data_IF_864327305607
#
_entry.id   IF_864327305607
#
_cell.length_a   1.000
_cell.length_b   1.000
_cell.length_c   1.000
_cell.angle_alpha   90.00
_cell.angle_beta   90.00
_cell.angle_gamma   90.00
#
_symmetry.space_group_name_H-M   'P 1'
#
loop_
_entity.id
_entity.type
_entity.pdbx_description
1 polymer ?
#
# COMPACT_ATOMS: atom_id res chain seq x y z
N UNK A 1 -55.27 -8.60 -52.68
CA UNK A 1 -54.13 -8.48 -51.22
C UNK A 1 -53.03 -8.72 -51.52
N UNK A 2 -52.44 -7.86 -51.29
CA UNK A 2 -50.69 -6.98 -51.33
C UNK A 2 -50.86 -6.49 -50.21
N UNK A 3 -50.71 -6.48 -49.27
CA UNK A 3 -50.50 -5.75 -47.88
C UNK A 3 -49.05 -5.47 -48.03
N UNK A 4 -48.81 -3.68 -47.61
CA UNK A 4 -47.71 -2.70 -48.27
C UNK A 4 -46.07 -3.69 -47.13
N UNK A 5 -44.90 -3.38 -48.04
CA UNK A 5 -43.88 -4.26 -47.32
C UNK A 5 -43.15 -2.49 -46.71
N UNK A 6 -44.06 -1.22 -46.43
CA UNK A 6 -43.94 -0.70 -45.52
C UNK A 6 -44.11 -1.30 -44.05
N UNK A 7 -45.23 -2.07 -43.73
CA UNK A 7 -44.92 -2.37 -42.06
C UNK A 7 -43.65 -3.70 -42.10
N UNK A 8 -43.17 -3.88 -42.88
CA UNK A 8 -42.08 -4.63 -42.43
C UNK A 8 -40.57 -4.00 -41.83
N UNK A 9 -40.42 -2.90 -42.86
CA UNK A 9 -39.06 -1.73 -42.46
C UNK A 9 -39.67 -0.99 -41.19
N UNK A 10 -40.00 -1.34 -40.34
CA UNK A 10 -40.72 -0.32 -38.88
C UNK A 10 -40.78 -1.00 -37.54
N UNK A 11 -40.24 -2.98 -38.18
CA UNK A 11 -39.69 -3.81 -36.82
C UNK A 11 -38.32 -4.23 -36.99
N UNK A 12 -37.64 -3.70 -38.03
CA UNK A 12 -36.05 -4.35 -37.99
C UNK A 12 -35.20 -2.99 -37.99
N UNK A 13 -36.10 -2.09 -36.72
CA UNK A 13 -34.94 -0.88 -35.87
C UNK A 13 -34.95 -1.02 -34.92
N UNK A 14 -35.49 -2.23 -33.91
CA UNK A 14 -35.14 -2.32 -33.16
C UNK A 14 -34.47 -3.83 -31.90
N UNK A 15 -33.58 -4.00 -32.97
CA UNK A 15 -32.64 -4.92 -32.85
C UNK A 15 -31.24 -4.50 -32.91
N UNK A 16 -30.52 -3.36 -32.26
CA UNK A 16 -29.15 -2.99 -32.50
C UNK A 16 -28.80 -4.23 -31.03
N UNK A 17 -28.13 -5.11 -30.75
CA UNK A 17 -27.10 -5.51 -29.85
C UNK A 17 -26.66 -4.30 -29.31
N UNK A 18 -27.19 -4.53 -27.99
CA UNK A 18 -26.15 -3.01 -26.93
C UNK A 18 -24.33 -3.52 -26.85
N UNK A 19 -23.86 -3.64 -27.74
CA UNK A 19 -22.22 -3.76 -27.67
C UNK A 19 -21.82 -2.84 -28.25
N UNK A 20 -22.01 -2.10 -27.17
CA UNK A 20 -21.27 -0.39 -26.85
C UNK A 20 -21.08 0.34 -25.77
N UNK A 21 -20.55 0.31 -24.63
CA UNK A 21 -20.16 1.46 -24.05
C UNK A 21 -18.90 0.88 -22.53
N UNK A 22 -19.09 -0.41 -22.57
CA UNK A 22 -18.23 -1.28 -21.52
C UNK A 22 -16.64 -0.87 -21.41
N UNK A 23 -16.20 -0.89 -22.91
CA UNK A 23 -14.66 -0.87 -23.18
C UNK A 23 -14.56 0.98 -23.12
N UNK A 24 -15.01 1.63 -23.65
CA UNK A 24 -14.76 2.74 -23.29
C UNK A 24 -14.91 3.22 -21.42
N UNK A 25 -15.86 3.05 -20.79
CA UNK A 25 -16.28 3.55 -19.59
C UNK A 25 -15.03 3.49 -18.66
N UNK A 26 -14.34 1.89 -18.99
CA UNK A 26 -13.29 1.59 -17.91
C UNK A 26 -12.00 1.99 -18.02
N UNK A 27 -11.71 2.39 -19.27
CA UNK A 27 -10.43 3.63 -19.17
C UNK A 27 -10.88 4.89 -18.42
N UNK A 28 -11.83 5.58 -18.43
CA UNK A 28 -12.25 7.07 -17.63
C UNK A 28 -12.67 6.66 -16.28
N UNK A 29 -13.15 5.41 -16.02
CA UNK A 29 -12.93 4.92 -14.57
C UNK A 29 -11.52 4.67 -13.76
N UNK A 30 -10.56 3.79 -14.77
CA UNK A 30 -9.28 4.30 -13.75
C UNK A 30 -9.32 5.20 -13.72
N UNK A 31 -8.58 6.47 -14.33
CA UNK A 31 -8.44 7.73 -14.60
C UNK A 31 -8.96 8.43 -13.70
N UNK A 32 -10.49 8.45 -13.45
CA UNK A 32 -10.83 8.93 -12.18
C UNK A 32 -10.59 8.32 -10.54
N UNK A 33 -10.61 6.94 -10.37
CA UNK A 33 -9.83 6.90 -9.38
C UNK A 33 -8.29 7.25 -9.18
N UNK A 34 -6.86 7.02 -10.14
CA UNK A 34 -5.81 7.20 -10.16
C UNK A 34 -6.07 9.06 -9.76
N UNK A 35 -6.59 10.22 -10.43
CA UNK A 35 -6.58 11.16 -10.39
C UNK A 35 -6.69 11.76 -8.78
N UNK A 36 -7.95 10.94 -8.34
CA UNK A 36 -8.53 11.28 -6.92
C UNK A 36 -7.74 10.98 -5.69
N UNK A 37 -6.69 9.50 -6.36
CA UNK A 37 -5.72 8.64 -5.13
C UNK A 37 -5.04 9.76 -5.12
N UNK A 38 -4.12 10.36 -5.88
CA UNK A 38 -3.53 11.57 -6.25
C UNK A 38 -3.92 12.75 -5.66
N UNK A 39 -4.42 13.37 -6.02
CA UNK A 39 -5.11 14.78 -4.93
C UNK A 39 -4.59 13.80 -3.47
N UNK A 40 -5.43 12.86 -3.17
CA UNK A 40 -5.62 12.74 -1.88
C UNK A 40 -4.01 12.81 -1.07
N UNK A 41 -3.17 11.82 -1.56
CA UNK A 41 -1.57 12.05 -1.14
C UNK A 41 -1.19 13.32 -1.09
N UNK A 42 -1.77 14.10 -2.19
CA UNK A 42 -0.79 15.71 -2.30
C UNK A 42 -1.74 16.53 -1.53
N UNK A 43 -2.80 16.01 -0.60
CA UNK A 43 -3.89 17.01 0.19
C UNK A 43 -2.63 17.34 1.52
N UNK A 44 -2.51 18.54 1.82
CA UNK A 44 -2.00 19.10 2.93
C UNK A 44 -2.61 19.26 4.05
N UNK A 45 -3.79 18.70 4.36
CA UNK A 45 -4.70 19.22 5.29
C UNK A 45 -5.36 17.49 5.65
N UNK A 46 -4.54 16.81 6.93
CA UNK A 46 -4.99 15.60 7.03
C UNK A 46 -6.25 15.43 8.03
N UNK A 47 -6.66 16.27 7.98
CA UNK A 47 -8.11 16.52 9.07
C UNK A 47 -9.00 16.50 7.31
N UNK A 48 -8.65 17.18 6.36
CA UNK A 48 -9.64 17.35 5.05
C UNK A 48 -9.83 15.86 4.82
N UNK A 49 -8.67 14.81 5.02
CA UNK A 49 -8.29 13.28 3.93
C UNK A 49 -8.92 12.56 4.97
N UNK A 50 -9.11 12.76 6.46
CA UNK A 50 -9.85 11.72 7.24
C UNK A 50 -11.30 11.82 7.28
N UNK A 51 -12.19 13.29 7.42
CA UNK A 51 -13.15 13.79 6.61
C UNK A 51 -13.57 13.20 5.55
N UNK A 52 -12.98 13.09 4.41
CA UNK A 52 -13.58 13.02 3.00
C UNK A 52 -13.10 11.68 2.09
N UNK A 53 -12.14 11.32 3.05
CA UNK A 53 -11.08 9.55 2.86
C UNK A 53 -12.35 8.15 2.82
N UNK A 54 -13.53 8.47 3.49
CA UNK A 54 -14.40 7.50 3.98
C UNK A 54 -15.48 7.54 2.60
N UNK A 55 -15.75 8.72 1.67
CA UNK A 55 -16.61 8.55 0.86
C UNK A 55 -16.33 8.00 -0.55
N UNK A 56 -14.86 8.26 -0.35
CA UNK A 56 -13.96 7.80 -1.67
C UNK A 56 -13.81 6.14 -1.73
N UNK A 57 -13.90 5.60 -0.20
CA UNK A 57 -13.52 4.07 -0.21
C UNK A 57 -14.63 3.60 -0.39
N UNK A 58 -15.90 4.15 -0.23
CA UNK A 58 -17.28 3.37 -0.92
C UNK A 58 -17.37 3.76 -2.24
N UNK A 59 -16.44 5.03 -3.35
CA UNK A 59 -17.37 5.53 -4.11
C UNK A 59 -15.97 3.84 -4.97
N UNK A 60 -14.94 3.72 -4.92
CA UNK A 60 -14.19 2.81 -5.54
C UNK A 60 -15.20 1.55 -4.85
N UNK A 61 -15.43 1.37 -3.88
CA UNK A 61 -16.43 -0.09 -3.90
C UNK A 61 -17.23 -0.55 -4.97
N UNK A 62 -17.92 0.62 -5.56
CA UNK A 62 -19.29 0.69 -6.05
C UNK A 62 -18.41 0.54 -7.55
N UNK A 63 -17.39 1.23 -7.82
CA UNK A 63 -16.74 1.18 -8.89
C UNK A 63 -16.67 -0.22 -9.48
N UNK A 64 -15.51 -0.95 -8.54
CA UNK A 64 -15.40 -2.07 -8.39
C UNK A 64 -16.42 -3.20 -8.42
N UNK A 65 -17.42 -3.13 -8.11
CA UNK A 65 -18.93 -3.71 -8.37
C UNK A 65 -18.89 -4.08 -9.41
N UNK A 66 -18.74 -3.02 -10.22
CA UNK A 66 -19.33 -2.73 -11.64
C UNK A 66 -18.08 -3.03 -12.54
N UNK A 67 -16.84 -3.11 -12.34
CA UNK A 67 -15.70 -3.91 -12.81
C UNK A 67 -15.03 -4.78 -12.24
N UNK A 68 -14.94 -6.00 -11.81
CA UNK A 68 -14.61 -6.91 -10.54
C UNK A 68 -13.38 -6.94 -10.86
N UNK A 69 -12.71 -7.22 -12.08
CA UNK A 69 -11.45 -7.44 -12.85
C UNK A 69 -10.58 -6.73 -13.04
N UNK A 70 -10.85 -5.09 -12.57
CA UNK A 70 -10.21 -4.09 -13.21
C UNK A 70 -9.09 -3.82 -12.32
N UNK A 71 -7.53 -4.22 -12.69
CA UNK A 71 -6.50 -4.42 -11.70
C UNK A 71 -6.41 -3.13 -11.09
N UNK A 72 -6.53 -2.17 -11.78
CA UNK A 72 -5.71 -0.79 -11.61
C UNK A 72 -6.91 -0.51 -10.23
N UNK A 73 -8.43 -0.65 -10.31
CA UNK A 73 -9.27 -0.26 -9.49
C UNK A 73 -9.26 -0.94 -8.11
N UNK A 74 -8.19 -1.74 -8.19
CA UNK A 74 -8.50 -3.14 -6.92
C UNK A 74 -6.99 -2.90 -6.39
N UNK A 75 -5.80 -1.91 -7.30
CA UNK A 75 -4.60 -1.86 -6.59
C UNK A 75 -5.06 -0.23 -5.59
N UNK A 76 -5.80 0.84 -6.47
CA UNK A 76 -5.80 1.97 -6.05
C UNK A 76 -7.04 1.42 -4.45
N UNK A 77 -7.89 0.95 -4.87
CA UNK A 77 -8.70 0.29 -3.42
C UNK A 77 -8.16 0.07 -2.18
N UNK A 78 -6.50 -1.21 -2.91
CA UNK A 78 -5.58 -1.49 -1.58
C UNK A 78 -4.79 -0.68 -1.26
N UNK A 79 -4.58 0.37 -1.90
CA UNK A 79 -3.65 1.36 -1.51
C UNK A 79 -4.34 2.47 -0.09
N UNK A 80 -5.70 2.62 -0.73
CA UNK A 80 -6.61 3.60 -0.27
C UNK A 80 -7.14 2.63 1.06
N UNK A 81 -7.40 2.28 1.11
CA UNK A 81 -7.98 1.31 2.28
C UNK A 81 -6.69 1.12 3.53
N UNK A 82 -5.66 1.15 2.69
CA UNK A 82 -4.73 0.65 3.74
C UNK A 82 -4.22 1.55 4.43
N UNK A 83 -4.22 3.13 3.64
CA UNK A 83 -3.78 4.33 3.96
C UNK A 83 -4.50 4.80 4.75
N UNK A 84 -5.59 4.71 4.73
CA UNK A 84 -6.60 5.65 5.30
C UNK A 84 -6.79 4.99 6.73
N UNK A 85 -6.37 3.23 6.93
CA UNK A 85 -6.65 2.50 7.88
C UNK A 85 -5.43 2.81 9.44
N UNK A 86 -4.04 2.66 8.47
CA UNK A 86 -3.30 3.01 9.13
C UNK A 86 -3.10 4.61 9.56
N UNK A 87 -3.22 5.39 8.75
CA UNK A 87 -3.30 6.52 9.30
C UNK A 87 -4.17 7.76 10.34
N UNK A 88 -5.74 7.05 9.84
CA UNK A 88 -6.81 7.82 10.84
C UNK A 88 -7.73 6.45 11.90
N UNK A 89 -7.33 5.61 12.02
CA UNK A 89 -8.56 4.74 12.72
C UNK A 89 -7.28 3.84 13.63
N UNK A 90 -8.19 4.43 15.20
CA UNK A 90 -7.47 4.17 16.14
C UNK A 90 -8.13 2.87 16.59
N UNK A 91 -9.75 2.64 16.32
CA UNK A 91 -9.97 1.38 17.35
C UNK A 91 -9.19 0.24 16.14
N UNK A 92 -9.55 -0.61 16.43
CA UNK A 92 -8.23 -1.64 16.53
C UNK A 92 -9.31 -2.54 15.69
N UNK A 93 -10.93 -3.18 15.64
CA UNK A 93 -11.63 -3.99 14.99
C UNK A 93 -11.37 -3.33 14.18
N UNK A 94 -11.97 -1.79 13.83
CA UNK A 94 -11.96 -0.99 12.93
C UNK A 94 -10.92 -1.24 11.53
N UNK A 95 -9.88 -0.82 12.34
CA UNK A 95 -8.37 -0.74 11.88
C UNK A 95 -8.46 -2.30 10.96
N UNK A 96 -8.10 -3.40 11.42
CA UNK A 96 -8.14 -4.97 11.49
C UNK A 96 -8.99 -5.13 9.97
N UNK A 97 -9.98 -4.91 10.17
CA UNK A 97 -11.29 -4.68 9.12
C UNK A 97 -11.04 -4.27 7.70
N UNK A 98 -10.55 -3.00 8.05
CA UNK A 98 -10.29 -2.17 6.65
C UNK A 98 -8.81 -2.79 5.94
N UNK A 99 -7.91 -2.82 6.79
CA UNK A 99 -6.76 -3.88 6.45
C UNK A 99 -6.96 -4.84 5.51
N UNK A 100 -7.89 -5.69 6.15
CA UNK A 100 -8.64 -6.92 5.47
C UNK A 100 -8.99 -6.84 4.17
N UNK A 101 -9.70 -5.57 4.05
CA UNK A 101 -10.46 -5.24 2.78
C UNK A 101 -9.05 -4.82 1.87
N UNK A 102 -8.36 -4.17 2.13
CA UNK A 102 -6.88 -3.81 1.36
C UNK A 102 -5.88 -5.40 0.88
N UNK A 103 -6.22 -6.00 1.80
CA UNK A 103 -5.18 -7.30 1.44
C UNK A 103 -6.49 -8.13 0.53
N UNK A 104 -7.19 -8.01 1.03
CA UNK A 104 -7.98 -9.13 -0.33
C UNK A 104 -8.35 -8.52 -1.72
N UNK A 105 -8.58 -6.88 -1.82
CA UNK A 105 -8.42 -6.26 -3.40
C UNK A 105 -6.79 -6.90 -3.95
N UNK A 106 -5.83 -6.25 -3.06
CA UNK A 106 -4.72 -6.79 -3.88
C UNK A 106 -4.43 -8.11 -4.41
N UNK A 107 -4.73 -9.07 -2.89
CA UNK A 107 -4.56 -10.54 -3.09
C UNK A 107 -5.67 -11.18 -4.71
N UNK A 108 -6.71 -10.64 -4.66
CA UNK A 108 -7.63 -10.51 -6.37
C UNK A 108 -6.47 -10.23 -7.44
N UNK A 109 -5.81 -9.04 -7.40
CA UNK A 109 -4.59 -8.39 -8.69
C UNK A 109 -3.60 -9.65 -8.63
N UNK A 110 -2.93 -9.81 -7.87
CA UNK A 110 -2.43 -11.27 -7.57
C UNK A 110 -2.71 -12.37 -8.70
N UNK A 111 -3.84 -12.75 -7.89
CA UNK A 111 -4.70 -14.06 -8.45
C UNK A 111 -4.44 -13.98 -10.16
N UNK A 112 -4.79 -12.85 -10.12
CA UNK A 112 -5.57 -13.09 -11.50
C UNK A 112 -4.03 -12.66 -12.27
N UNK A 113 -2.90 -12.37 -11.82
CA UNK A 113 -1.47 -12.62 -12.78
C UNK A 113 -1.10 -13.57 -12.12
N UNK A 114 -0.40 -14.22 -11.53
CA UNK A 114 -0.35 -15.52 -11.26
C UNK A 114 -1.28 -16.78 -10.34
N UNK A 115 -1.38 -17.50 -10.72
CA UNK A 115 -2.49 -18.33 -9.99
C UNK A 115 -1.46 -19.78 -9.37
N UNK A 116 -0.34 -19.69 -9.68
CA UNK A 116 0.71 -20.81 -9.16
C UNK A 116 1.08 -20.04 -7.53
N UNK A 117 1.67 -18.57 -7.96
CA UNK A 117 2.08 -17.68 -6.94
C UNK A 117 0.78 -17.93 -5.90
N UNK A 118 -0.48 -17.40 -6.18
CA UNK A 118 -1.53 -17.27 -5.68
C UNK A 118 -1.88 -18.69 -4.42
N UNK A 119 -2.01 -19.87 -5.51
CA UNK A 119 -2.44 -21.18 -4.85
C UNK A 119 -1.20 -21.28 -3.45
N UNK A 120 -0.16 -20.73 -4.00
CA UNK A 120 0.95 -20.97 -2.70
C UNK A 120 1.10 -19.91 -1.37
N UNK A 121 -0.27 -18.96 -1.37
CA UNK A 121 -0.07 -17.94 -0.58
C UNK A 121 -0.29 -19.08 0.98
N UNK A 122 -1.35 -19.99 0.26
CA UNK A 122 -1.83 -20.41 1.81
C UNK A 122 -0.73 -21.75 1.77
N UNK A 123 0.44 -22.27 2.31
CA UNK A 123 0.96 -23.36 2.65
C UNK A 123 2.41 -23.09 2.87
N UNK A 124 3.10 -23.88 2.68
CA UNK A 124 4.50 -24.09 3.26
C UNK A 124 5.42 -22.74 2.47
N UNK A 125 6.38 -22.21 3.37
CA UNK A 125 7.18 -20.87 2.92
C UNK A 125 7.73 -21.11 1.33
N UNK A 126 8.58 -22.35 1.64
CA UNK A 126 9.32 -22.84 0.43
C UNK A 126 8.69 -23.78 -0.68
N UNK A 127 7.34 -23.86 -0.83
CA UNK A 127 6.49 -23.53 -1.86
C UNK A 127 6.40 -22.03 -2.24
N UNK A 128 5.78 -21.21 -1.38
CA UNK A 128 5.82 -19.91 -1.58
C UNK A 128 6.75 -19.49 -2.21
N UNK A 129 7.75 -19.37 -1.70
CA UNK A 129 9.05 -19.02 -2.03
C UNK A 129 9.66 -19.39 -3.53
N UNK A 130 9.79 -20.83 -3.99
CA UNK A 130 9.56 -21.46 -5.35
C UNK A 130 8.25 -20.74 -6.31
N UNK A 131 7.45 -20.38 -6.21
CA UNK A 131 6.35 -19.47 -7.14
C UNK A 131 6.78 -17.98 -7.01
N UNK A 132 7.51 -17.50 -5.91
CA UNK A 132 7.82 -16.04 -5.94
C UNK A 132 9.13 -15.86 -7.01
N UNK A 133 9.89 -16.56 -6.78
CA UNK A 133 11.21 -16.30 -7.57
C UNK A 133 10.74 -16.37 -9.07
N UNK A 134 9.85 -17.10 -9.47
CA UNK A 134 9.11 -16.92 -11.13
C UNK A 134 8.97 -16.18 -11.39
N UNK A 135 8.61 -15.24 -10.54
CA UNK A 135 8.22 -13.51 -11.01
C UNK A 135 9.02 -12.76 -11.68
N UNK A 136 8.75 -11.61 -12.53
CA UNK A 136 9.25 -10.88 -13.08
C UNK A 136 9.05 -9.39 -12.92
N UNK A 137 9.42 -8.54 -13.79
CA UNK A 137 9.49 -7.06 -13.10
C UNK A 137 7.96 -6.46 -13.88
N UNK A 138 7.58 -7.30 -15.08
CA UNK A 138 5.86 -6.99 -15.09
C UNK A 138 4.87 -6.90 -14.09
N UNK A 139 5.02 -7.94 -12.72
CA UNK A 139 4.52 -8.33 -11.66
C UNK A 139 4.87 -7.30 -10.80
N UNK A 140 5.37 -6.81 -10.57
CA UNK A 140 5.71 -5.63 -9.61
C UNK A 140 4.58 -4.86 -8.87
N UNK A 141 3.46 -3.90 -9.74
CA UNK A 141 2.71 -3.38 -9.10
C UNK A 141 1.54 -4.35 -8.43
N UNK A 142 1.65 -5.87 -8.89
CA UNK A 142 0.99 -6.91 -8.09
C UNK A 142 1.28 -7.53 -7.16
N UNK A 143 2.75 -7.45 -7.16
CA UNK A 143 3.93 -7.67 -5.99
C UNK A 143 3.88 -6.65 -4.68
N UNK A 144 4.07 -5.79 -4.94
CA UNK A 144 4.07 -4.34 -4.17
C UNK A 144 3.22 -3.98 -3.48
N UNK A 145 2.02 -3.96 -4.53
CA UNK A 145 0.73 -3.75 -3.86
C UNK A 145 -0.24 -5.18 -2.97
N UNK A 146 0.27 -6.36 -3.37
CA UNK A 146 -0.16 -7.13 -2.31
C UNK A 146 0.62 -7.27 -0.89
N UNK A 147 2.42 -6.98 -1.18
CA UNK A 147 3.38 -7.01 -0.11
C UNK A 147 3.26 -6.32 0.99
N UNK A 148 2.76 -4.98 0.89
CA UNK A 148 2.80 -3.43 1.54
C UNK A 148 0.79 -3.86 2.30
N UNK A 149 -0.41 -4.81 1.40
CA UNK A 149 -1.32 -4.40 2.24
C UNK A 149 -1.53 -5.42 3.05
N UNK A 150 -0.66 -6.91 2.71
CA UNK A 150 -0.52 -7.84 3.42
C UNK A 150 0.34 -7.60 4.99
N UNK A 151 1.76 -7.06 4.76
CA UNK A 151 2.52 -5.93 5.81
C UNK A 151 1.45 -5.59 6.38
N UNK A 152 0.61 -4.23 6.21
CA UNK A 152 -0.75 -3.47 6.48
C UNK A 152 -1.59 -4.11 7.59
N UNK A 153 -1.67 -5.70 7.05
CA UNK A 153 -2.86 -6.45 7.85
C UNK A 153 -2.08 -7.01 8.74
N UNK A 154 -0.93 -7.34 8.84
CA UNK A 154 -0.31 -8.18 9.77
C UNK A 154 0.22 -6.84 10.84
N UNK A 155 0.34 -5.67 10.45
CA UNK A 155 0.43 -5.03 11.59
C UNK A 155 -0.99 -4.50 12.09
N UNK A 156 -1.88 -4.78 11.84
CA UNK A 156 -2.99 -4.30 12.33
C UNK A 156 -3.96 -5.37 13.04
N UNK A 157 -3.01 -7.17 12.69
CA UNK A 157 -3.41 -8.09 13.66
C UNK A 157 -2.00 -7.91 14.49
N UNK A 158 -1.34 -7.75 15.25
CA UNK A 158 -0.10 -7.98 15.51
C UNK A 158 -0.45 -9.00 16.80
N UNK A 159 -1.51 -8.66 17.14
CA UNK A 159 -1.90 -9.28 18.51
C UNK A 159 -2.39 -11.21 18.12
N UNK A 160 -2.40 -11.37 17.09
CA UNK A 160 -2.80 -12.76 16.63
C UNK A 160 -1.41 -13.22 15.64
N UNK A 161 -0.80 -14.35 16.44
CA UNK A 161 0.16 -15.03 16.35
C UNK A 161 0.03 -15.71 15.29
N UNK A 162 -1.18 -16.01 14.55
CA UNK A 162 -1.07 -16.58 12.97
C UNK A 162 -0.90 -15.59 11.78
N UNK A 163 -1.17 -14.37 12.40
CA UNK A 163 -0.73 -13.26 11.20
C UNK A 163 0.61 -12.75 11.82
N UNK A 164 1.28 -13.29 12.58
CA UNK A 164 2.47 -12.95 12.62
C UNK A 164 3.07 -13.68 12.13
N UNK A 165 2.91 -14.87 12.50
CA UNK A 165 3.52 -16.43 11.34
C UNK A 165 3.60 -15.85 10.40
N UNK A 166 2.94 -15.16 9.08
CA UNK A 166 2.75 -15.14 8.03
C UNK A 166 4.25 -14.01 7.97
N UNK A 167 4.54 -13.46 8.68
CA UNK A 167 5.93 -12.30 8.37
C UNK A 167 6.93 -12.74 7.83
N UNK A 168 7.38 -14.53 7.76
CA UNK A 168 8.51 -14.22 6.64
C UNK A 168 8.26 -14.41 5.22
N UNK A 169 6.97 -15.01 4.44
CA UNK A 169 6.76 -14.52 3.55
C UNK A 169 6.30 -12.87 2.91
N UNK A 170 5.93 -12.10 3.83
CA UNK A 170 5.72 -10.66 3.43
C UNK A 170 7.51 -10.33 3.31
N UNK A 171 8.37 -10.44 3.97
CA UNK A 171 10.17 -10.38 4.16
C UNK A 171 10.08 -10.57 2.34
N UNK A 172 10.02 -11.75 2.07
CA UNK A 172 10.35 -12.94 0.98
C UNK A 172 10.00 -11.61 -0.16
N UNK A 173 8.39 -11.64 0.08
CA UNK A 173 8.23 -10.16 -0.98
C UNK A 173 8.95 -9.28 -1.41
N UNK A 174 9.09 -8.41 -0.19
CA UNK A 174 9.50 -7.01 0.08
C UNK A 174 11.42 -7.57 -0.83
N UNK A 175 12.18 -8.32 -0.39
CA UNK A 175 13.28 -8.85 -0.98
C UNK A 175 13.11 -9.24 -2.14
N UNK A 176 12.10 -9.71 -2.71
CA UNK A 176 11.79 -10.42 -4.07
C UNK A 176 11.92 -8.96 -5.14
N UNK A 177 11.01 -7.91 -4.87
CA UNK A 177 10.51 -6.60 -5.18
C UNK A 177 12.04 -5.59 -5.33
N UNK A 178 12.85 -6.07 -4.32
CA UNK A 178 13.78 -4.94 -4.49
C UNK A 178 15.07 -5.78 -5.35
N UNK A 179 14.82 -6.98 -5.59
CA UNK A 179 15.66 -7.68 -6.64
C UNK A 179 15.20 -7.65 -7.51
N UNK A 180 13.98 -7.75 -8.11
CA UNK A 180 13.62 -6.62 -9.29
C UNK A 180 14.12 -5.62 -9.79
N UNK A 181 13.54 -4.64 -9.16
CA UNK A 181 13.80 -3.19 -9.33
C UNK A 181 13.96 -2.54 -7.71
N UNK A 182 15.04 -2.21 -7.20
CA UNK A 182 14.69 -1.63 -5.73
C UNK A 182 14.02 -0.42 -5.60
N UNK A 183 14.26 0.36 -6.64
CA UNK A 183 13.46 1.90 -7.20
C UNK A 183 12.39 1.91 -7.42
N UNK A 184 11.04 0.45 -7.15
CA UNK A 184 10.01 0.18 -7.17
C UNK A 184 9.41 1.26 -6.33
N UNK A 185 8.21 1.76 -6.34
CA UNK A 185 7.99 2.60 -5.85
C UNK A 185 8.68 3.68 -4.76
N UNK A 186 9.38 4.11 -5.10
CA UNK A 186 10.41 4.98 -4.51
C UNK A 186 11.43 4.57 -3.79
N UNK A 187 11.71 3.52 -3.62
CA UNK A 187 11.90 2.32 -2.56
C UNK A 187 11.28 1.75 -1.43
N UNK A 188 9.89 1.98 -1.29
CA UNK A 188 8.74 1.56 -0.68
C UNK A 188 9.23 0.46 0.03
N UNK A 189 9.39 -0.94 -0.83
CA UNK A 189 10.09 -1.88 0.03
C UNK A 189 10.91 -1.84 1.06
N UNK A 190 12.37 -1.14 0.73
CA UNK A 190 13.38 -0.82 1.45
C UNK A 190 12.42 -0.38 3.25
N UNK A 191 11.78 0.19 2.98
CA UNK A 191 10.80 0.98 4.40
C UNK A 191 10.42 -0.10 5.00
N UNK A 192 9.69 -0.93 4.37
CA UNK A 192 9.34 -2.10 5.23
C UNK A 192 10.23 -3.12 5.68
N UNK A 193 10.98 -3.38 4.63
CA UNK A 193 12.47 -4.27 5.31
C UNK A 193 13.05 -3.76 6.56
N UNK A 194 13.42 -2.34 6.35
CA UNK A 194 14.23 -1.72 7.78
C UNK A 194 12.88 -1.50 8.96
N UNK A 195 11.58 -1.77 8.38
CA UNK A 195 11.03 -1.54 9.77
C UNK A 195 10.83 -3.35 10.53
N UNK A 196 10.99 -4.45 9.70
CA UNK A 196 10.83 -5.83 9.88
C UNK A 196 12.69 -6.57 10.28
N UNK A 197 13.46 -5.88 9.97
CA UNK A 197 14.88 -6.33 10.32
C UNK A 197 15.24 -5.69 12.28
N UNK A 198 14.07 -4.47 12.24
CA UNK A 198 14.45 -3.71 13.47
C UNK A 198 13.08 -4.36 14.75
N UNK A 199 12.06 -5.44 14.63
CA UNK A 199 11.01 -5.79 15.25
C UNK A 199 12.02 -6.52 16.28
N UNK A 200 12.94 -6.71 15.92
CA UNK A 200 14.06 -7.57 17.33
C UNK A 200 15.68 -6.84 17.55
N UNK A 201 15.63 -6.86 18.52
CA UNK A 201 16.87 -6.55 19.14
C UNK A 201 18.13 -7.13 18.72
N UNK A 202 19.30 -6.99 18.93
CA UNK A 202 20.29 -7.75 18.00
C UNK A 202 20.85 -8.89 19.46
N UNK A 203 20.70 -8.72 20.49
CA UNK A 203 20.87 -9.88 21.96
C UNK A 203 19.71 -10.93 21.64
N UNK A 204 18.19 -10.53 21.13
CA UNK A 204 17.66 -11.20 20.77
C UNK A 204 17.72 -12.44 19.49
N UNK A 205 18.77 -12.17 18.41
CA UNK A 205 19.21 -12.90 17.43
C UNK A 205 18.47 -11.70 16.16
N UNK A 206 17.97 -10.69 16.48
CA UNK A 206 17.78 -9.93 15.59
C UNK A 206 18.72 -8.95 14.53
N UNK A 207 18.47 -8.59 13.48
CA UNK A 207 19.75 -7.78 12.64
C UNK A 207 19.10 -6.41 12.29
N UNK A 208 19.56 -5.70 13.39
CA UNK A 208 19.47 -4.24 13.45
C UNK A 208 19.79 -3.34 12.26
N UNK A 209 21.10 -3.51 12.08
CA UNK A 209 21.78 -3.36 11.17
C UNK A 209 21.72 -3.48 9.70
N UNK A 210 21.07 -4.56 9.31
CA UNK A 210 20.39 -4.64 7.99
C UNK A 210 19.40 -3.71 7.84
N UNK A 211 18.69 -3.65 8.93
CA UNK A 211 17.39 -2.23 8.92
C UNK A 211 17.88 -1.17 8.97
N UNK A 212 19.10 -0.95 9.04
CA UNK A 212 19.33 0.73 9.19
C UNK A 212 19.85 0.74 7.50
N UNK A 213 20.39 -0.27 6.92
CA UNK A 213 20.69 -0.23 5.70
C UNK A 213 19.42 -0.06 5.18
N UNK A 214 18.73 -0.44 5.04
CA UNK A 214 17.35 -0.53 4.44
C UNK A 214 16.85 0.88 4.34
N UNK A 215 16.15 1.77 5.85
CA UNK A 215 16.50 2.36 5.64
C UNK A 215 16.86 3.76 4.70
N UNK A 216 18.13 3.69 5.65
CA UNK A 216 19.27 4.54 4.40
C UNK A 216 18.69 4.37 2.87
N UNK A 217 19.00 3.26 2.26
CA UNK A 217 18.56 3.41 1.22
C UNK A 217 17.15 3.91 0.16
N UNK A 218 16.12 3.70 1.34
CA UNK A 218 14.90 4.24 1.16
C UNK A 218 14.77 5.52 1.47
N UNK A 219 15.60 6.40 2.28
CA UNK A 219 16.00 7.81 1.94
C UNK A 219 16.23 8.30 1.03
N UNK A 220 18.10 7.79 0.44
CA UNK A 220 18.64 7.74 -0.72
C UNK A 220 17.69 7.67 -2.24
N UNK A 221 16.99 6.64 -2.33
CA UNK A 221 16.15 6.23 -3.01
C UNK A 221 15.11 7.54 -3.63
N UNK A 222 14.30 7.74 -2.88
CA UNK A 222 13.52 9.03 -2.40
C UNK A 222 13.92 10.20 -2.87
N UNK A 223 15.39 10.75 -2.48
CA UNK A 223 16.02 11.72 -2.51
C UNK A 223 15.44 12.38 -1.31
N UNK A 224 14.90 12.00 0.01
CA UNK A 224 14.89 12.65 1.16
C UNK A 224 13.66 13.31 0.63
N UNK A 225 12.52 12.52 -0.06
CA UNK A 225 11.31 13.35 0.02
C UNK A 225 10.18 12.39 0.92
N UNK A 226 10.39 10.77 0.97
CA UNK A 226 9.65 10.65 1.81
C UNK A 226 10.48 10.79 3.11
N UNK A 227 9.81 11.93 4.01
CA UNK A 227 9.77 11.90 5.62
C UNK A 227 10.02 10.72 6.42
N UNK A 228 8.27 10.10 6.29
CA UNK A 228 8.35 8.90 6.87
C UNK A 228 9.05 7.85 7.17
N UNK A 229 10.45 7.92 6.08
CA UNK A 229 10.92 6.85 5.96
C UNK A 229 12.23 7.14 7.25
N UNK A 230 12.74 8.46 7.01
CA UNK A 230 13.52 9.10 9.08
C UNK A 230 12.41 9.12 10.24
N UNK A 231 11.28 9.21 9.97
CA UNK A 231 10.18 9.00 11.41
C UNK A 231 10.55 7.44 11.76
N UNK A 232 10.55 6.74 10.59
CA UNK A 232 10.96 4.91 11.08
C UNK A 232 11.81 4.74 11.49
N UNK A 233 12.77 5.27 10.67
CA UNK A 233 14.10 4.99 11.04
C UNK A 233 14.35 5.71 12.59
N UNK A 234 14.25 6.29 12.90
CA UNK A 234 14.27 6.88 14.33
C UNK A 234 13.15 6.42 15.37
N UNK A 235 12.35 6.16 15.00
CA UNK A 235 11.27 5.34 15.94
C UNK A 235 11.35 3.88 16.42
N UNK A 236 11.80 3.06 14.94
CA UNK A 236 12.16 1.77 14.99
C UNK A 236 13.58 1.00 15.31
N UNK A 237 14.51 1.96 14.42
CA UNK A 237 16.20 1.80 14.79
C UNK A 237 16.50 2.54 16.33
N UNK A 238 16.70 4.17 16.16
CA UNK A 238 17.54 4.32 16.70
C UNK A 238 16.64 4.25 18.48
N UNK A 239 15.84 4.10 18.79
CA UNK A 239 15.03 3.52 20.07
C UNK A 239 15.70 2.29 20.02
N UNK A 240 15.77 1.56 19.28
CA UNK A 240 15.71 -0.30 19.50
C UNK A 240 17.53 -0.17 20.13
N UNK A 241 18.40 0.37 19.49
CA UNK A 241 19.54 0.46 19.51
C UNK A 241 20.02 1.60 20.64
N UNK A 242 19.12 1.93 21.25
CA UNK A 242 19.02 3.46 22.15
C UNK A 242 20.02 4.32 21.98
N UNK A 243 20.09 4.71 20.80
CA UNK A 243 20.76 5.88 19.82
C UNK A 243 19.88 7.32 19.81
N UNK A 244 20.14 7.83 20.66
CA UNK A 244 19.61 9.40 21.40
C UNK A 244 19.42 9.99 20.13
N UNK A 245 21.15 10.46 19.57
CA UNK A 245 21.43 11.45 18.83
C UNK A 245 21.22 11.05 17.50
N UNK A 246 21.47 10.04 17.15
CA UNK A 246 20.39 9.80 15.62
C UNK A 246 18.78 10.41 16.09
N UNK A 247 18.32 9.38 16.29
CA UNK A 247 16.84 9.91 17.27
C UNK A 247 16.58 11.33 17.16
N UNK A 248 17.01 11.79 17.70
CA UNK A 248 16.86 13.74 17.72
C UNK A 248 17.33 13.91 16.26
N UNK A 249 18.53 14.33 16.03
CA UNK A 249 18.86 14.17 14.45
C UNK A 249 17.92 14.05 13.52
N UNK A 250 17.54 12.90 13.36
CA UNK A 250 16.69 12.27 12.27
C UNK A 250 15.40 13.01 12.54
N UNK A 251 14.23 13.06 13.37
CA UNK A 251 13.16 14.17 13.74
C UNK A 251 13.32 15.60 13.63
N UNK A 252 14.10 16.01 13.90
CA UNK A 252 14.43 17.41 14.07
C UNK A 252 14.72 17.79 12.49
N UNK A 253 15.37 17.20 11.41
CA UNK A 253 15.37 16.69 10.18
C UNK A 253 13.91 17.10 9.56
N UNK A 254 12.81 16.29 10.02
CA UNK A 254 11.66 15.96 9.49
C UNK A 254 10.85 17.24 10.02
N UNK A 255 10.95 17.92 10.73
CA UNK A 255 10.53 18.97 11.25
C UNK A 255 10.74 20.34 10.57
N UNK A 256 12.12 20.47 10.19
CA UNK A 256 12.51 21.77 9.50
C UNK A 256 12.17 22.03 8.00
N UNK A 257 11.63 20.39 7.46
CA UNK A 257 12.14 20.27 6.05
C UNK A 257 10.06 21.22 5.70
N UNK A 258 10.06 21.42 4.76
CA UNK A 258 8.49 22.13 3.77
C UNK A 258 8.35 20.41 3.47
N UNK A 259 6.59 20.15 4.16
CA UNK A 259 6.58 18.64 3.90
C UNK A 259 5.92 18.88 2.34
N UNK A 260 5.72 19.86 1.39
CA UNK A 260 4.74 19.59 0.50
C UNK A 260 5.69 19.25 -0.99
N UNK A 261 5.51 18.03 -0.90
CA UNK A 261 6.45 17.15 -2.22
C UNK A 261 5.63 15.98 -3.00
N UNK A 262 5.24 16.65 -4.33
CA UNK A 262 4.55 15.63 -5.53
C UNK A 262 4.41 13.99 -4.85
N UNK A 263 3.68 13.43 -4.43
CA UNK A 263 2.91 12.29 -3.78
C UNK A 263 3.43 11.69 -2.62
N UNK A 264 4.08 13.15 -2.15
CA UNK A 264 4.27 12.52 -0.63
C UNK A 264 3.53 13.67 0.38
N UNK A 265 3.03 14.80 0.31
CA UNK A 265 2.59 15.79 0.94
C UNK A 265 1.73 15.80 2.21
N UNK A 266 0.53 14.63 2.03
CA UNK A 266 -0.09 14.16 2.94
C UNK A 266 0.90 13.54 4.06
N UNK A 267 1.94 12.81 3.53
CA UNK A 267 2.81 11.59 4.02
C UNK A 267 3.73 12.21 5.03
N UNK A 268 4.22 13.21 4.40
CA UNK A 268 4.86 13.79 4.97
C UNK A 268 4.31 14.93 6.37
N UNK A 269 3.13 15.31 6.07
CA UNK A 269 2.55 16.49 7.15
C UNK A 269 2.30 15.14 8.60
N UNK A 270 2.01 14.32 7.98
CA UNK A 270 1.68 13.43 9.54
C UNK A 270 3.39 13.20 9.95
N UNK A 271 4.23 12.95 8.82
CA UNK A 271 5.63 12.55 9.38
C UNK A 271 5.81 13.33 10.64
N UNK A 272 5.94 14.81 10.41
CA UNK A 272 6.34 15.60 10.92
C UNK A 272 5.15 15.67 12.70
N UNK A 273 3.90 16.07 12.69
CA UNK A 273 2.88 15.37 13.55
C UNK A 273 3.74 14.16 14.71
N UNK A 274 4.09 13.50 13.72
CA UNK A 274 4.39 11.83 14.42
C UNK A 274 5.98 12.37 14.79
N UNK A 275 6.65 12.85 14.72
CA UNK A 275 8.14 13.34 14.53
C UNK A 275 7.93 14.38 16.19
N UNK A 276 7.19 15.16 16.00
CA UNK A 276 6.95 16.17 16.89
C UNK A 276 6.44 15.07 18.32
N UNK A 277 5.63 14.58 18.41
CA UNK A 277 5.10 13.62 18.87
C UNK A 277 6.30 12.53 20.00
N UNK A 278 6.89 12.14 18.71
CA UNK A 278 8.13 10.74 19.70
C UNK A 278 9.02 11.83 19.80
N UNK A 279 9.83 13.37 19.59
CA UNK A 279 10.89 14.33 20.41
C UNK A 279 10.10 14.17 21.75
N UNK A 280 8.67 14.95 21.87
CA UNK A 280 7.93 14.69 23.38
C UNK A 280 8.16 14.14 24.17
N UNK A 281 8.34 12.44 23.53
CA UNK A 281 8.33 11.12 24.78
C UNK A 281 9.69 10.88 24.33
N UNK A 282 10.42 11.55 24.07
CA UNK A 282 12.11 11.09 24.31
C UNK A 282 12.60 10.40 25.43
N UNK A 283 13.07 11.58 26.22
CA UNK A 283 13.18 11.65 27.56
C UNK A 283 12.45 10.77 28.34
N UNK A 284 11.71 10.18 28.41
CA UNK A 284 10.67 8.91 28.81
C UNK A 284 11.28 7.60 28.30
N UNK A 285 11.74 7.55 27.09
CA UNK A 285 12.31 6.42 25.97
C UNK A 285 13.58 6.18 26.57
N UNK A 286 14.61 6.88 26.57
CA UNK A 286 16.11 6.62 26.35
C UNK A 286 16.71 7.01 27.92
#
# INVERSE_FOLDING_TARGET
>A
MRLDAARLICILIFFLPNLGCTILVSNVTSGLADNVSAALVDQSDPLLVRDGAPAYLILIDGLIAGNPKNQDLLLAAAQLYSAYASAFVDDPARNAALNGQARAYSERVLCMNDEALCDSIVGPFDVFEAQLQKTDKDELPALYGFASAWAGWIQANSGDWNAVAELPKVQALMERIIALDESYSDGGAHLYLGVLYTLRPAHLGGLPEIGRTHFERAIEISQGKNLMAKVFFAQNYARLVFDRDLHDQLLTEVIEVDPVAPGYTLSNTLAQERAQELLLDADDYF
#
